data_IF_954102143682
#
_entry.id   IF_954102143682
#
_cell.length_a   1.000
_cell.length_b   1.000
_cell.length_c   1.000
_cell.angle_alpha   90.00
_cell.angle_beta   90.00
_cell.angle_gamma   90.00
#
_symmetry.space_group_name_H-M   'P 1'
#
loop_
_entity.id
_entity.type
_entity.pdbx_description
1 polymer ?
#
# COMPACT_ATOMS: atom_id res chain seq x y z
N UNK A 1 7.16 16.47 46.31
CA UNK A 1 7.93 15.57 45.51
C UNK A 1 6.75 14.69 44.54
N UNK A 2 7.24 15.39 43.18
CA UNK A 2 6.43 15.01 42.05
C UNK A 2 7.32 13.43 41.26
N UNK A 3 6.46 12.44 41.59
CA UNK A 3 7.04 10.96 41.06
C UNK A 3 6.97 11.36 39.50
N UNK A 4 8.34 11.63 38.75
CA UNK A 4 8.13 11.18 37.28
C UNK A 4 8.11 9.72 36.77
N UNK A 5 7.21 9.58 36.51
CA UNK A 5 7.15 7.80 35.51
C UNK A 5 7.71 7.79 34.55
N UNK A 6 8.81 7.43 34.34
CA UNK A 6 9.64 7.11 33.36
C UNK A 6 8.96 6.01 32.12
N UNK A 7 8.20 6.16 31.14
CA UNK A 7 7.32 4.98 30.34
C UNK A 7 9.07 4.23 29.53
N UNK A 8 9.06 3.27 29.73
CA UNK A 8 10.17 2.60 29.17
C UNK A 8 8.85 1.85 28.19
N UNK A 9 9.31 2.50 26.70
CA UNK A 9 8.75 2.03 25.39
C UNK A 9 9.93 1.02 24.89
N UNK A 10 9.21 0.19 25.71
CA UNK A 10 9.59 -1.66 24.63
C UNK A 10 10.03 -1.52 23.35
N UNK A 11 11.33 -2.21 23.05
CA UNK A 11 11.71 -1.85 22.02
C UNK A 11 11.02 -3.14 21.40
N UNK A 12 10.64 -2.36 20.11
CA UNK A 12 9.73 -2.66 19.04
C UNK A 12 10.03 -4.37 18.55
N UNK A 13 9.64 -5.54 19.17
CA UNK A 13 10.23 -6.73 18.71
C UNK A 13 10.61 -6.72 16.80
N UNK A 14 12.12 -6.99 16.26
CA UNK A 14 12.32 -6.86 14.82
C UNK A 14 11.80 -8.24 14.82
N UNK A 15 10.77 -7.83 13.25
CA UNK A 15 10.41 -8.92 13.20
C UNK A 15 11.02 -9.72 12.24
N UNK A 16 10.65 -11.30 13.08
CA UNK A 16 11.89 -12.42 12.26
C UNK A 16 12.06 -12.61 10.82
N UNK A 17 12.71 -12.38 10.44
CA UNK A 17 12.98 -12.67 8.63
C UNK A 17 12.26 -13.22 8.13
N UNK A 18 11.41 -13.28 7.79
CA UNK A 18 10.40 -13.98 7.02
C UNK A 18 11.34 -15.01 5.91
N UNK A 19 11.54 -16.06 6.09
CA UNK A 19 11.89 -17.16 4.96
C UNK A 19 11.68 -16.54 3.31
N UNK A 20 12.23 -16.04 2.64
CA UNK A 20 11.92 -15.59 1.37
C UNK A 20 11.99 -16.46 0.31
N UNK A 21 10.72 -16.81 -0.83
CA UNK A 21 10.78 -17.67 -1.68
C UNK A 21 12.32 -17.99 -2.67
N UNK A 22 13.09 -17.29 -2.63
CA UNK A 22 14.62 -17.43 -3.00
C UNK A 22 15.36 -18.33 -1.77
N UNK A 23 15.50 -18.04 -0.46
CA UNK A 23 16.01 -18.88 0.88
C UNK A 23 15.21 -19.86 0.52
N UNK A 24 14.17 -20.70 -0.13
CA UNK A 24 13.75 -21.87 -0.34
C UNK A 24 14.08 -22.62 -1.62
N UNK A 25 14.94 -22.06 -2.21
CA UNK A 25 15.12 -22.74 -3.34
C UNK A 25 14.60 -22.26 -4.68
N UNK A 26 13.65 -21.49 -4.35
CA UNK A 26 12.52 -20.96 -5.90
C UNK A 26 13.37 -20.39 -6.76
N UNK A 27 13.33 -21.22 -7.93
CA UNK A 27 13.88 -20.35 -9.46
C UNK A 27 13.61 -19.25 -9.17
N UNK A 28 14.28 -18.09 -9.48
CA UNK A 28 13.90 -16.84 -10.08
C UNK A 28 14.90 -16.37 -10.93
N UNK A 29 14.36 -16.11 -12.32
CA UNK A 29 15.43 -15.31 -13.37
C UNK A 29 15.63 -13.82 -12.24
N UNK A 30 17.30 -13.48 -13.33
CA UNK A 30 17.79 -12.04 -12.52
C UNK A 30 18.35 -12.38 -11.55
N UNK A 31 19.19 -10.61 -11.27
CA UNK A 31 20.15 -10.74 -9.78
C UNK A 31 19.40 -9.73 -9.14
N UNK A 32 19.05 -9.96 -8.09
CA UNK A 32 18.50 -9.63 -7.25
C UNK A 32 19.71 -8.40 -6.70
N UNK A 33 18.83 -7.12 -6.19
CA UNK A 33 19.56 -6.04 -5.64
C UNK A 33 19.38 -6.38 -3.96
N UNK A 34 20.71 -5.60 -2.94
CA UNK A 34 20.67 -5.26 -1.80
C UNK A 34 19.61 -6.50 -1.05
N UNK A 35 18.21 -5.81 -1.09
CA UNK A 35 17.41 -5.67 -0.41
C UNK A 35 16.33 -7.33 -1.05
N UNK A 36 16.49 -7.17 -2.07
CA UNK A 36 15.78 -7.79 -2.78
C UNK A 36 14.50 -7.34 -2.61
N UNK A 37 14.40 -5.98 -3.03
CA UNK A 37 12.75 -5.80 -2.68
C UNK A 37 13.15 -4.48 -3.88
N UNK A 38 11.47 -3.77 -4.60
CA UNK A 38 11.08 -2.56 -5.04
C UNK A 38 11.92 -1.32 -4.74
N UNK A 39 12.42 -1.55 -3.30
CA UNK A 39 13.06 -0.50 -2.51
C UNK A 39 14.37 -0.32 -2.87
N UNK A 40 14.88 -1.16 -3.95
CA UNK A 40 16.35 -1.12 -4.18
C UNK A 40 16.74 -0.35 -5.64
N UNK A 41 15.37 0.61 -5.57
CA UNK A 41 15.40 1.35 -6.82
C UNK A 41 14.95 2.82 -6.03
N UNK A 42 16.21 3.59 -6.42
CA UNK A 42 16.62 4.66 -5.16
C UNK A 42 15.43 5.58 -5.83
N UNK A 43 14.61 6.29 -4.35
CA UNK A 43 13.49 7.28 -3.95
C UNK A 43 12.54 6.25 -3.80
N UNK A 44 12.41 5.20 -4.23
CA UNK A 44 10.88 4.33 -4.22
C UNK A 44 10.73 4.14 -2.22
N UNK A 45 9.62 4.20 -1.94
CA UNK A 45 9.14 3.93 -0.69
C UNK A 45 7.77 3.36 -1.03
N UNK A 46 7.67 2.25 0.23
CA UNK A 46 6.84 1.51 0.58
C UNK A 46 6.27 1.37 1.80
N UNK A 47 4.94 1.63 2.25
CA UNK A 47 4.15 0.98 3.71
C UNK A 47 3.27 -0.04 3.39
N UNK A 48 2.64 -0.20 4.60
CA UNK A 48 1.64 -1.57 4.55
C UNK A 48 0.67 -1.04 5.77
N UNK A 49 -0.42 -1.69 5.42
CA UNK A 49 -1.28 -1.44 6.75
C UNK A 49 -1.65 -2.81 6.47
N UNK A 50 -1.65 -3.98 7.65
CA UNK A 50 -2.13 -5.41 7.79
C UNK A 50 -3.00 -5.21 8.95
N UNK A 51 -4.00 -5.58 8.34
CA UNK A 51 -5.52 -5.78 9.26
C UNK A 51 -5.81 -7.23 9.38
N UNK A 52 -5.63 -7.56 10.50
CA UNK A 52 -5.74 -8.78 10.98
C UNK A 52 -6.49 -9.37 12.26
N UNK A 53 -7.94 -9.74 12.31
CA UNK A 53 -8.99 -9.77 13.27
C UNK A 53 -9.69 -10.92 13.38
N UNK A 54 -9.93 -11.51 14.38
CA UNK A 54 -10.64 -12.51 14.72
C UNK A 54 -10.36 -14.10 14.23
N UNK A 55 -11.30 -15.27 13.96
CA UNK A 55 -10.63 -16.11 13.95
C UNK A 55 -11.69 -17.12 13.75
N UNK A 56 -11.68 -18.37 12.74
CA UNK A 56 -12.94 -19.22 12.40
C UNK A 56 -13.88 -19.30 11.40
N UNK A 57 -15.04 -19.59 11.38
CA UNK A 57 -15.71 -19.47 9.81
C UNK A 57 -15.93 -17.76 9.18
N UNK A 58 -15.67 -17.73 7.86
CA UNK A 58 -16.08 -16.59 7.43
C UNK A 58 -17.68 -16.06 7.76
N UNK A 59 -17.93 -14.93 8.72
CA UNK A 59 -19.67 -14.74 8.38
C UNK A 59 -19.64 -13.09 8.12
N UNK A 60 -20.34 -12.08 7.23
CA UNK A 60 -20.27 -11.27 6.61
C UNK A 60 -20.54 -10.13 7.57
N UNK A 61 -19.66 -9.17 8.07
CA UNK A 61 -19.59 -8.37 8.81
C UNK A 61 -18.90 -8.32 9.82
N UNK A 62 -18.48 -9.53 10.48
CA UNK A 62 -17.61 -10.17 11.72
C UNK A 62 -16.49 -10.58 11.37
N UNK A 63 -15.94 -11.18 10.24
CA UNK A 63 -14.41 -11.61 10.21
C UNK A 63 -14.60 -13.32 10.11
N UNK A 64 -13.45 -13.89 9.92
CA UNK A 64 -12.35 -13.15 10.17
C UNK A 64 -11.69 -12.34 8.92
N UNK A 65 -11.09 -11.20 9.44
CA UNK A 65 -10.42 -10.50 8.87
C UNK A 65 -8.57 -10.47 8.28
N UNK A 66 -8.71 -10.48 6.98
CA UNK A 66 -7.35 -10.68 6.66
C UNK A 66 -7.00 -10.14 5.49
N UNK A 67 -6.64 -8.69 5.80
CA UNK A 67 -6.98 -7.81 4.25
C UNK A 67 -5.60 -6.53 4.83
N UNK A 68 -5.36 -5.60 3.72
CA UNK A 68 -5.10 -4.90 4.23
C UNK A 68 -4.50 -3.52 2.86
N UNK A 69 -3.98 -2.63 3.18
CA UNK A 69 -3.51 -1.50 2.18
C UNK A 69 -1.68 -1.95 2.09
N UNK A 70 -1.17 -1.70 0.57
CA UNK A 70 0.09 -1.48 0.22
C UNK A 70 -0.06 0.20 -0.16
N UNK A 71 1.47 0.74 -0.21
CA UNK A 71 1.32 1.56 -0.96
C UNK A 71 2.84 1.95 -1.76
N UNK A 72 2.88 2.29 -3.04
CA UNK A 72 4.04 2.32 -3.29
C UNK A 72 4.33 3.86 -3.73
N UNK A 73 5.23 4.29 -3.55
CA UNK A 73 5.64 5.80 -3.77
C UNK A 73 7.05 5.83 -4.72
N UNK A 74 6.72 5.99 -5.59
CA UNK A 74 8.37 6.27 -6.72
C UNK A 74 9.23 7.24 -6.39
N UNK A 75 8.70 8.29 -6.04
CA UNK A 75 9.72 9.42 -5.53
C UNK A 75 9.34 9.80 -4.40
N UNK A 76 9.26 8.97 -2.91
CA UNK A 76 8.95 9.03 -2.15
C UNK A 76 7.67 10.08 -1.78
N UNK A 77 7.75 10.90 -1.08
CA UNK A 77 6.14 12.12 -0.56
C UNK A 77 6.22 13.27 -1.53
N UNK A 78 7.57 13.54 -2.29
CA UNK A 78 7.90 14.26 -3.25
C UNK A 78 6.89 14.62 -4.39
N UNK A 79 6.13 15.23 -4.83
CA UNK A 79 5.41 15.11 -6.13
C UNK A 79 6.76 15.79 -7.36
N UNK A 80 6.82 14.57 -7.68
CA UNK A 80 7.49 14.68 -9.18
C UNK A 80 7.33 13.57 -9.80
N UNK A 81 6.29 13.31 -10.68
CA UNK A 81 5.61 12.70 -11.69
C UNK A 81 7.12 12.04 -12.60
N UNK A 82 6.73 10.47 -12.82
CA UNK A 82 7.32 9.69 -13.49
C UNK A 82 7.01 8.76 -14.46
N UNK A 83 7.62 9.00 -15.63
CA UNK A 83 7.03 7.99 -16.45
C UNK A 83 6.58 6.54 -16.23
N UNK A 84 5.60 6.21 -16.68
CA UNK A 84 5.06 4.88 -16.60
C UNK A 84 4.04 4.27 -17.47
N UNK A 85 3.50 2.81 -17.33
CA UNK A 85 2.41 2.65 -18.31
C UNK A 85 1.81 1.35 -17.68
N UNK A 86 0.49 0.91 -18.76
CA UNK A 86 0.13 -0.09 -17.74
C UNK A 86 -0.69 -1.06 -18.55
N UNK A 87 -0.73 -2.28 -18.24
CA UNK A 87 -1.26 -3.20 -19.16
C UNK A 87 -2.13 -4.39 -18.38
N UNK A 88 -3.19 -4.36 -19.09
CA UNK A 88 -4.16 -5.61 -18.69
C UNK A 88 -4.48 -6.54 -19.22
N UNK A 89 -3.49 -7.99 -18.09
CA UNK A 89 -3.95 -9.42 -18.48
C UNK A 89 -4.91 -9.91 -18.66
N UNK A 90 -5.72 -9.57 -18.39
CA UNK A 90 -7.13 -9.50 -18.54
C UNK A 90 -8.63 -8.96 -17.85
N UNK A 91 -9.17 -8.67 -18.29
CA UNK A 91 -10.52 -7.99 -17.68
C UNK A 91 -10.99 -8.07 -16.12
N UNK A 92 -10.64 -8.96 -15.54
CA UNK A 92 -10.99 -9.53 -14.54
C UNK A 92 -10.13 -9.04 -13.13
N UNK A 93 -10.66 -8.01 -12.81
CA UNK A 93 -10.04 -6.77 -12.09
C UNK A 93 -10.15 -5.35 -11.83
N UNK A 94 -9.98 -4.56 -11.15
CA UNK A 94 -10.35 -3.37 -10.53
C UNK A 94 -8.47 -2.44 -10.82
N UNK A 95 -8.62 -1.82 -11.11
CA UNK A 95 -7.60 -0.91 -11.41
C UNK A 95 -8.01 0.89 -12.33
N UNK A 96 -8.04 1.80 -11.23
CA UNK A 96 -8.42 3.44 -11.19
C UNK A 96 -7.14 3.98 -11.74
N UNK A 97 -7.63 5.22 -12.40
CA UNK A 97 -5.98 5.69 -12.80
C UNK A 97 -6.06 5.44 -14.27
N UNK A 98 -5.82 4.51 -14.54
CA UNK A 98 -5.62 4.04 -15.95
C UNK A 98 -5.66 4.88 -17.15
N UNK A 99 -6.96 5.31 -17.31
CA UNK A 99 -7.42 5.89 -18.29
C UNK A 99 -6.73 7.31 -18.63
N UNK A 100 -6.31 7.95 -17.47
CA UNK A 100 -4.73 9.33 -17.28
C UNK A 100 -3.40 8.51 -17.81
N UNK A 101 -3.61 7.55 -17.15
CA UNK A 101 -1.96 7.25 -17.02
C UNK A 101 -1.78 6.81 -19.32
N UNK A 102 -2.73 5.97 -19.67
CA UNK A 102 -2.32 5.93 -20.93
C UNK A 102 -2.34 7.14 -21.53
N UNK A 103 -3.00 7.95 -21.73
CA UNK A 103 -3.01 9.20 -21.68
C UNK A 103 -1.91 9.95 -22.02
N UNK A 104 -1.43 10.77 -20.72
CA UNK A 104 -0.30 11.34 -20.40
C UNK A 104 1.29 10.67 -20.10
N UNK A 105 1.03 9.09 -20.20
CA UNK A 105 2.29 8.16 -19.98
C UNK A 105 3.15 8.69 -18.56
N UNK A 106 2.10 9.79 -17.92
CA UNK A 106 3.24 9.96 -16.57
C UNK A 106 2.01 9.32 -15.28
N UNK A 107 2.62 8.97 -14.30
CA UNK A 107 2.29 8.79 -12.89
C UNK A 107 3.11 9.79 -11.89
N UNK A 108 1.79 10.91 -11.66
CA UNK A 108 1.72 11.56 -10.22
C UNK A 108 1.32 11.16 -8.80
N UNK A 109 0.87 9.96 -8.82
CA UNK A 109 0.62 9.95 -7.53
C UNK A 109 1.19 8.26 -7.03
N UNK A 110 0.85 8.16 -5.28
CA UNK A 110 1.62 6.99 -5.32
C UNK A 110 0.19 6.30 -6.06
N UNK A 111 0.53 4.84 -5.88
CA UNK A 111 0.09 3.36 -6.34
C UNK A 111 -0.26 2.60 -5.12
N UNK A 112 -1.63 2.04 -4.89
CA UNK A 112 -2.06 1.73 -3.72
C UNK A 112 -2.69 0.10 -4.65
N UNK A 113 -2.37 -0.74 -3.33
CA UNK A 113 -3.34 -2.02 -3.56
C UNK A 113 -3.57 -2.55 -2.38
N UNK A 114 -4.95 -2.93 -2.62
CA UNK A 114 -5.97 -3.32 -1.68
C UNK A 114 -7.34 -4.36 -1.78
N UNK A 115 -7.86 -4.94 -1.39
CA UNK A 115 -8.64 -5.97 -1.78
C UNK A 115 -9.95 -5.24 -2.14
N UNK A 116 -10.67 -6.05 -3.63
CA UNK A 116 -11.43 -5.54 -4.48
C UNK A 116 -12.83 -4.46 -4.19
N UNK A 117 -13.26 -4.96 -2.99
CA UNK A 117 -14.21 -4.04 -2.47
C UNK A 117 -13.76 -2.65 -1.60
N UNK A 118 -12.51 -2.80 -1.50
CA UNK A 118 -12.05 -1.18 -0.76
C UNK A 118 -11.24 -0.13 -1.84
N UNK A 119 -11.15 -0.73 -3.24
CA UNK A 119 -11.00 -0.10 -4.12
C UNK A 119 -10.97 1.79 -4.41
N UNK A 120 -12.49 1.43 -3.65
CA UNK A 120 -13.11 3.07 -4.08
C UNK A 120 -12.74 3.61 -2.95
N UNK A 121 -12.70 3.08 -1.55
CA UNK A 121 -12.40 3.96 -0.39
C UNK A 121 -10.89 4.86 -0.55
N UNK A 122 -10.03 3.34 -0.50
CA UNK A 122 -8.90 4.11 -0.90
C UNK A 122 -8.21 5.06 -1.89
N UNK A 123 -9.05 4.62 -3.50
CA UNK A 123 -8.97 5.75 -4.18
C UNK A 123 -9.55 7.05 -3.39
N UNK A 124 -10.52 7.27 -2.67
CA UNK A 124 -10.92 8.47 -2.09
C UNK A 124 -10.57 8.76 -1.28
N UNK A 125 -9.42 8.14 -0.36
CA UNK A 125 -8.84 8.37 0.73
C UNK A 125 -7.27 9.25 -0.31
N UNK A 126 -6.62 8.94 -0.91
CA UNK A 126 -5.78 9.28 -1.75
C UNK A 126 -6.11 10.49 -2.31
N UNK A 127 -7.02 11.21 -2.46
CA UNK A 127 -7.50 12.05 -3.29
C UNK A 127 -7.17 13.16 -1.81
N UNK A 128 -8.23 12.71 -0.98
CA UNK A 128 -8.04 13.72 -0.12
C UNK A 128 -6.57 13.85 0.76
N UNK A 129 -5.80 12.58 0.83
CA UNK A 129 -4.45 12.81 1.30
C UNK A 129 -4.16 14.04 0.07
N UNK A 130 -3.99 13.62 -0.78
CA UNK A 130 -3.10 15.02 -1.75
C UNK A 130 -3.73 16.14 -1.37
N UNK A 131 -5.18 16.55 -1.24
CA UNK A 131 -5.74 17.88 -1.09
C UNK A 131 -5.17 18.34 0.14
N UNK A 132 -5.21 17.32 1.36
CA UNK A 132 -4.48 17.85 2.76
C UNK A 132 -2.80 18.21 2.39
N UNK A 133 -2.20 18.05 1.56
CA UNK A 133 -1.09 18.26 1.44
C UNK A 133 -0.60 19.71 0.76
N UNK A 134 -1.88 20.15 0.41
CA UNK A 134 -1.91 21.40 -0.57
C UNK A 134 -0.64 21.58 -1.49
N UNK A 135 -0.48 20.15 -2.16
CA UNK A 135 0.47 20.46 -3.43
C UNK A 135 0.39 21.48 -4.44
N UNK A 136 0.93 22.86 -4.16
CA UNK A 136 0.80 23.85 -4.95
C UNK A 136 1.77 23.60 -5.69
N UNK A 137 1.58 22.99 -6.93
CA UNK A 137 2.17 23.15 -8.30
C UNK A 137 1.27 23.24 -9.28
N UNK A 138 1.26 24.04 -10.26
CA UNK A 138 0.15 24.79 -11.25
C UNK A 138 -0.86 23.87 -11.66
N UNK A 139 -1.15 22.58 -11.45
CA UNK A 139 -1.85 21.89 -12.00
C UNK A 139 -2.33 20.72 -10.54
N UNK A 140 -1.82 21.46 -9.20
CA UNK A 140 -2.09 20.26 -7.96
C UNK A 140 -2.83 20.74 -7.16
N UNK A 141 -4.02 21.65 -7.04
CA UNK A 141 -4.83 21.68 -6.23
C UNK A 141 -6.06 20.86 -6.45
N UNK A 142 -6.33 21.14 -8.10
CA UNK A 142 -7.73 20.23 -8.11
C UNK A 142 -8.34 18.99 -9.08
N UNK A 143 -6.92 18.41 -9.15
CA UNK A 143 -7.01 17.65 -10.28
C UNK A 143 -6.13 16.28 -9.46
N UNK A 144 -6.67 15.26 -8.97
CA UNK A 144 -5.94 13.51 -8.93
C UNK A 144 -6.49 11.87 -9.70
N UNK A 145 -5.97 11.92 -9.97
CA UNK A 145 -6.36 10.67 -10.69
C UNK A 145 -5.34 9.02 -10.00
N UNK A 146 -5.52 9.25 -9.03
CA UNK A 146 -4.81 8.14 -8.09
C UNK A 146 -4.91 6.50 -8.70
N UNK A 147 -3.73 6.02 -8.91
CA UNK A 147 -3.70 4.38 -9.09
C UNK A 147 -3.81 3.38 -8.14
N UNK A 148 -4.99 2.84 -7.77
CA UNK A 148 -5.30 1.68 -7.00
C UNK A 148 -5.65 0.67 -7.49
N UNK A 149 -5.01 -0.43 -7.76
CA UNK A 149 -5.34 -1.91 -7.97
C UNK A 149 -5.89 -2.62 -6.77
N UNK A 150 -6.75 -3.70 -7.22
CA UNK A 150 -7.32 -4.94 -6.52
C UNK A 150 -6.41 -6.19 -6.52
N UNK A 151 -6.39 -6.68 -5.01
CA UNK A 151 -6.73 -8.36 -5.23
C UNK A 151 -7.26 -8.88 -4.71
N UNK A 152 -8.05 -10.30 -4.78
CA UNK A 152 -9.32 -10.57 -4.05
C UNK A 152 -8.79 -11.53 -2.94
N UNK A 153 -9.43 -10.95 -1.59
CA UNK A 153 -9.00 -11.57 -0.38
C UNK A 153 -10.03 -12.48 -0.05
N UNK A 154 -10.90 -12.99 -0.39
CA UNK A 154 -12.04 -13.02 -0.29
C UNK A 154 -12.18 -14.72 0.37
N UNK A 155 -11.23 -15.62 0.34
CA UNK A 155 -11.07 -16.89 0.78
C UNK A 155 -10.99 -16.68 2.28
N UNK A 156 -9.84 -16.15 2.88
CA UNK A 156 -9.22 -15.83 4.24
C UNK A 156 -10.23 -14.73 4.73
N UNK A 157 -10.55 -13.58 4.12
CA UNK A 157 -10.91 -12.35 4.64
C UNK A 157 -12.76 -12.45 4.57
N UNK A 158 -13.21 -11.43 5.66
CA UNK A 158 -14.75 -10.80 5.24
C UNK A 158 -14.05 -9.97 4.64
N UNK A 159 -14.51 -9.99 3.04
CA UNK A 159 -14.38 -8.80 2.14
C UNK A 159 -15.47 -8.13 2.12
N UNK A 160 -16.60 -8.75 2.13
CA UNK A 160 -17.95 -7.78 2.71
C UNK A 160 -18.35 -7.41 3.73
N UNK A 161 -17.62 -7.30 5.29
CA UNK A 161 -17.47 -6.50 5.90
C UNK A 161 -16.82 -4.93 5.90
N UNK A 162 -16.14 -4.69 4.66
CA UNK A 162 -15.56 -3.42 4.58
C UNK A 162 -14.54 -2.66 5.50
N UNK A 163 -13.61 -3.98 5.98
CA UNK A 163 -12.93 -3.58 6.90
C UNK A 163 -11.65 -2.72 6.83
N UNK A 164 -11.34 -2.61 5.09
CA UNK A 164 -10.32 -1.27 5.07
C UNK A 164 -11.31 0.02 5.12
N UNK A 165 -10.63 0.93 5.65
CA UNK A 165 -10.53 2.15 5.86
C UNK A 165 -10.09 3.48 5.87
N UNK A 166 -10.20 4.77 5.19
CA UNK A 166 -9.34 5.82 5.17
C UNK A 166 -8.36 6.06 5.80
N UNK A 167 -8.21 5.74 7.25
CA UNK A 167 -7.09 5.63 8.40
C UNK A 167 -5.94 4.90 7.95
N UNK A 168 -6.50 3.60 7.30
CA UNK A 168 -5.15 3.13 6.92
C UNK A 168 -4.71 3.26 5.90
N UNK A 169 -4.97 4.43 4.81
CA UNK A 169 -4.80 4.98 3.93
C UNK A 169 -3.54 5.96 4.14
N UNK A 170 -4.07 6.70 4.95
CA UNK A 170 -3.35 7.86 5.94
C UNK A 170 -2.02 7.16 6.84
N UNK A 171 -2.30 6.01 7.27
CA UNK A 171 -1.54 5.59 8.27
C UNK A 171 -0.14 5.05 7.40
N UNK A 172 -0.39 4.39 6.14
CA UNK A 172 0.46 3.61 4.81
C UNK A 172 1.20 4.54 4.26
N UNK A 173 -0.07 5.69 3.59
CA UNK A 173 1.27 6.64 3.45
C UNK A 173 1.80 7.37 4.11
N UNK A 174 1.94 7.45 5.65
CA UNK A 174 2.81 8.17 6.42
C UNK A 174 4.00 7.28 6.61
N UNK A 175 3.64 5.50 6.82
CA UNK A 175 4.91 5.00 7.32
C UNK A 175 5.61 4.94 6.11
N UNK A 176 5.19 5.32 4.97
CA UNK A 176 6.29 4.50 3.87
C UNK A 176 7.65 5.26 3.59
N UNK A 177 8.32 4.01 3.79
CA UNK A 177 10.17 4.74 3.78
C UNK A 177 10.71 3.76 2.44
N UNK A 178 11.75 4.02 1.86
CA UNK A 178 12.97 3.55 1.28
C UNK A 178 13.71 2.51 2.34
N UNK A 179 14.14 1.62 2.34
CA UNK A 179 15.13 0.50 2.77
C UNK A 179 13.86 -1.29 2.34
N UNK A 180 14.72 -1.88 3.56
CA UNK A 180 13.82 -3.17 3.82
C UNK A 180 12.18 -3.22 3.92
N UNK A 181 11.53 -3.60 2.29
CA UNK A 181 9.89 -3.82 2.66
C UNK A 181 9.94 -5.01 3.48
N UNK A 182 9.11 -4.36 4.94
CA UNK A 182 8.22 -5.86 5.58
C UNK A 182 7.12 -6.45 4.90
N UNK A 183 7.65 -8.33 5.02
CA UNK A 183 6.33 -9.02 4.63
C UNK A 183 5.09 -8.50 4.96
N UNK A 184 4.16 -8.29 4.10
CA UNK A 184 2.52 -7.43 4.26
C UNK A 184 1.53 -8.24 3.73
N UNK A 185 0.30 -8.50 4.40
CA UNK A 185 -0.40 -8.88 3.67
C UNK A 185 -1.46 -7.39 3.09
N UNK A 186 -1.63 -8.11 2.04
CA UNK A 186 -2.40 -6.95 1.42
C UNK A 186 -4.44 -7.59 0.98
#
# INVERSE_FOLDING_TARGET
LACLAALLAAPAAAADPSVRARDLGVPFDGIPGPLNSITDVAGVAVGHATIISGSGKLERGKGPVRTGVTAVLPRGRTYDPVFAGWHALNGNGEMTGTTWLRESGCLGTPILVTNTHSVGVVRDAVIEWNARKGTSGDYSGDFSLPVVAETWDGVLNDIDGFHVKKEHVFEVLAAARPGPVAEGNV
#
